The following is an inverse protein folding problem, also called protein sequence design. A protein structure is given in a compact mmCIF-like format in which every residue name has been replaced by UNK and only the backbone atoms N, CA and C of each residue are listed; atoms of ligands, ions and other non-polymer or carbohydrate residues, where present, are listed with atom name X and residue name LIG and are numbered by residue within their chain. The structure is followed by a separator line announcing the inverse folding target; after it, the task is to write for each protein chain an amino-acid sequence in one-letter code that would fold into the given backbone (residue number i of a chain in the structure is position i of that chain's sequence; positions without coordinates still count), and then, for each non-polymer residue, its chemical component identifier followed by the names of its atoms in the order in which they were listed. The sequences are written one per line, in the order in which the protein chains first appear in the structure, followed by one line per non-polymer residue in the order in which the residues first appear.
data_IF_519628163058
#
_entry.id   IF_519628163058
#
_cell.length_a   1.000
_cell.length_b   1.000
_cell.length_c   1.000
_cell.angle_alpha   90.00
_cell.angle_beta   90.00
_cell.angle_gamma   90.00
#
_symmetry.space_group_name_H-M   'P 1'
#
loop_
_entity.id
_entity.type
_entity.pdbx_description
1 polymer ?
#
# COMPACT_ATOMS: atom_id res chain seq x y z
N UNK A 1 -21.48 3.97 5.70
CA UNK A 1 -19.78 3.41 6.10
C UNK A 1 -20.08 2.45 4.68
N UNK A 2 -19.28 2.47 4.19
CA UNK A 2 -18.58 2.00 2.89
C UNK A 2 -18.41 0.26 3.34
N UNK A 3 -19.25 -1.00 2.75
CA UNK A 3 -19.26 -2.17 3.07
C UNK A 3 -18.15 -2.51 1.96
N UNK A 4 -17.18 -3.40 2.63
CA UNK A 4 -15.33 -4.19 1.69
C UNK A 4 -15.87 -5.39 2.16
N UNK A 5 -15.83 -6.19 0.79
CA UNK A 5 -16.04 -7.58 0.76
C UNK A 5 -14.61 -8.21 0.21
N UNK A 6 -14.46 -9.33 0.37
CA UNK A 6 -13.37 -10.16 -0.35
C UNK A 6 -14.01 -10.98 -1.35
N UNK A 7 -13.60 -11.07 -2.31
CA UNK A 7 -13.84 -12.21 -3.61
C UNK A 7 -14.12 -13.70 -2.93
N UNK A 8 -14.81 -14.24 -4.08
CA UNK A 8 -14.37 -16.15 -3.12
C UNK A 8 -12.70 -16.10 -3.66
N UNK A 9 -12.87 -15.89 -4.54
CA UNK A 9 -11.20 -16.30 -5.29
C UNK A 9 -10.26 -16.02 -4.44
N UNK A 10 -10.22 -14.89 -3.83
CA UNK A 10 -9.26 -14.60 -2.73
C UNK A 10 -9.37 -14.98 -1.45
N UNK A 11 -10.89 -15.68 -0.86
CA UNK A 11 -10.86 -16.42 0.51
C UNK A 11 -10.49 -17.15 -0.02
N UNK A 12 -10.94 -17.83 -1.09
CA UNK A 12 -10.20 -19.40 -1.03
C UNK A 12 -8.85 -19.46 -1.00
N UNK A 13 -8.11 -18.71 -1.60
CA UNK A 13 -6.69 -18.87 -1.83
C UNK A 13 -5.88 -18.67 -0.88
N UNK A 14 -6.62 -17.34 0.31
CA UNK A 14 -5.86 -16.86 0.99
C UNK A 14 -6.91 -16.61 1.92
N UNK A 15 -7.18 -17.65 2.79
CA UNK A 15 -8.24 -17.90 3.91
C UNK A 15 -7.70 -17.31 5.11
N UNK A 16 -6.63 -16.71 5.08
CA UNK A 16 -6.04 -16.31 6.21
C UNK A 16 -5.76 -14.32 5.87
N UNK A 17 -6.27 -13.84 5.42
CA UNK A 17 -5.90 -12.41 4.46
C UNK A 17 -7.26 -12.09 5.69
N UNK A 18 -6.55 -10.58 6.39
CA UNK A 18 -7.83 -9.52 6.51
C UNK A 18 -7.68 -8.37 6.23
N UNK A 19 -8.69 -7.86 6.22
CA UNK A 19 -8.88 -6.01 5.39
C UNK A 19 -8.94 -5.80 6.40
N UNK A 20 -7.92 -4.58 6.56
CA UNK A 20 -8.38 -2.86 7.79
C UNK A 20 -9.21 -1.91 7.14
N UNK A 21 -10.28 -1.99 7.22
CA UNK A 21 -11.23 -0.56 6.38
C UNK A 21 -11.14 0.69 7.79
N UNK A 22 -10.87 1.91 7.76
CA UNK A 22 -10.90 3.16 8.03
C UNK A 22 -11.78 4.17 7.26
N UNK A 23 -13.01 4.72 8.02
CA UNK A 23 -13.65 5.36 7.85
C UNK A 23 -13.47 7.26 8.50
N UNK A 24 -12.89 8.03 7.90
CA UNK A 24 -12.98 9.69 8.64
C UNK A 24 -13.22 10.47 7.85
N UNK A 25 -13.94 11.34 8.76
CA UNK A 25 -14.11 13.09 7.75
C UNK A 25 -12.70 13.28 8.14
N UNK A 26 -12.21 14.42 6.95
CA UNK A 26 -10.45 14.80 6.34
C UNK A 26 -10.89 15.79 5.60
N UNK A 27 -10.01 16.68 6.26
CA UNK A 27 -9.78 17.95 5.36
C UNK A 27 -8.49 17.30 4.49
N UNK A 28 -8.50 17.13 3.30
CA UNK A 28 -7.22 17.42 2.90
C UNK A 28 -6.41 18.58 2.41
N UNK A 29 -5.27 18.61 1.73
CA UNK A 29 -4.57 20.40 1.91
C UNK A 29 -3.17 19.49 0.25
N UNK A 30 -3.24 20.76 0.09
CA UNK A 30 -1.43 20.84 -0.09
C UNK A 30 -0.18 20.20 0.39
N UNK A 31 0.75 19.61 -0.01
CA UNK A 31 2.07 18.97 0.43
C UNK A 31 1.90 19.82 2.10
N UNK A 32 2.41 19.08 2.60
CA UNK A 32 2.72 19.82 4.20
C UNK A 32 4.18 19.61 4.46
N UNK A 33 4.66 20.63 4.64
CA UNK A 33 6.14 20.73 5.27
C UNK A 33 6.74 19.41 6.48
N UNK A 34 5.53 19.89 7.15
CA UNK A 34 6.18 19.27 8.65
C UNK A 34 5.91 17.30 8.57
N UNK A 35 4.74 17.12 7.76
CA UNK A 35 4.89 15.99 7.15
C UNK A 35 5.94 15.17 6.17
N UNK A 36 5.86 16.26 5.20
CA UNK A 36 7.66 15.93 4.46
C UNK A 36 8.56 15.76 5.52
N UNK A 37 8.70 16.51 6.31
CA UNK A 37 10.16 16.43 7.52
C UNK A 37 10.06 14.93 7.56
N UNK A 38 9.13 14.09 8.79
CA UNK A 38 9.02 13.08 8.88
C UNK A 38 9.10 12.11 7.77
N UNK A 39 8.76 12.83 6.57
CA UNK A 39 8.91 11.48 5.36
C UNK A 39 10.59 11.61 5.29
N UNK A 40 11.07 12.64 5.13
CA UNK A 40 12.40 12.59 4.81
C UNK A 40 13.50 11.84 6.41
N UNK A 41 13.34 11.52 7.61
CA UNK A 41 13.44 11.49 9.00
C UNK A 41 13.19 9.92 8.36
N UNK A 42 11.72 9.47 7.93
CA UNK A 42 11.75 7.89 7.27
C UNK A 42 12.95 7.80 6.76
N UNK A 43 12.49 8.09 5.49
CA UNK A 43 13.70 7.97 4.31
C UNK A 43 15.00 7.41 5.14
N UNK A 44 15.59 8.32 5.43
CA UNK A 44 16.95 8.48 6.27
C UNK A 44 16.81 7.02 7.08
N UNK A 45 16.28 6.73 7.78
CA UNK A 45 16.01 5.76 8.90
C UNK A 45 16.34 4.38 8.61
N UNK A 46 15.00 4.14 7.05
CA UNK A 46 15.06 3.23 5.96
C UNK A 46 16.51 2.99 5.30
N UNK A 47 16.62 3.61 4.97
CA UNK A 47 18.47 4.00 4.22
C UNK A 47 19.17 3.40 5.04
N UNK A 48 19.61 3.96 6.71
CA UNK A 48 20.63 3.57 7.18
C UNK A 48 20.38 1.75 7.70
N UNK A 49 19.12 0.90 8.06
CA UNK A 49 18.80 0.12 8.49
C UNK A 49 18.37 -1.04 7.49
N UNK A 50 17.52 -0.86 6.44
CA UNK A 50 17.02 -1.66 5.30
C UNK A 50 18.32 -1.85 4.11
N UNK A 51 18.54 -3.09 3.65
CA UNK A 51 19.25 -3.26 2.56
C UNK A 51 18.28 -3.47 1.46
N UNK A 52 18.87 -3.51 0.02
CA UNK A 52 17.46 -3.85 -0.51
C UNK A 52 17.28 -4.71 -0.53
N UNK A 53 18.31 -6.24 -0.75
CA UNK A 53 17.89 -7.39 -0.62
C UNK A 53 16.81 -8.06 0.79
N UNK A 54 16.68 -7.43 1.41
CA UNK A 54 16.11 -7.69 2.81
C UNK A 54 14.62 -6.98 2.64
N UNK A 55 14.08 -6.33 1.95
CA UNK A 55 12.71 -5.91 1.25
C UNK A 55 11.34 -7.27 1.43
N UNK A 56 11.82 -7.54 0.50
CA UNK A 56 11.15 -8.75 0.45
C UNK A 56 10.53 -9.41 1.41
N UNK A 57 11.97 -9.79 2.47
CA UNK A 57 11.73 -10.92 3.60
C UNK A 57 11.06 -10.35 4.51
N UNK A 58 11.07 -8.69 4.64
CA UNK A 58 10.03 -7.96 6.03
C UNK A 58 8.99 -8.81 6.06
N UNK A 59 8.39 -9.14 7.07
CA UNK A 59 6.85 -10.26 6.87
C UNK A 59 5.67 -9.74 6.01
N UNK A 60 5.03 -8.32 6.39
CA UNK A 60 3.89 -7.97 5.95
C UNK A 60 4.30 -8.06 4.36
N UNK A 61 5.37 -7.49 3.99
CA UNK A 61 5.81 -7.56 2.79
C UNK A 61 5.98 -8.94 2.09
N UNK A 62 6.59 -9.89 2.44
CA UNK A 62 6.62 -11.41 1.99
C UNK A 62 4.91 -12.17 2.35
N UNK A 63 4.44 -11.74 3.25
CA UNK A 63 2.93 -12.26 3.25
C UNK A 63 2.13 -11.97 2.06
N UNK A 64 2.28 -10.47 1.78
CA UNK A 64 1.20 -10.02 0.30
C UNK A 64 2.06 -10.78 -0.57
N UNK A 65 3.39 -10.35 -0.94
CA UNK A 65 3.89 -11.02 -2.47
C UNK A 65 3.62 -12.80 -2.34
N UNK A 66 2.93 -13.43 -1.70
CA UNK A 66 2.79 -14.94 -1.24
C UNK A 66 1.46 -14.36 -1.70
N UNK A 67 0.77 -13.96 -1.04
CA UNK A 67 -0.44 -13.85 -1.42
C UNK A 67 -0.79 -13.46 -3.03
N UNK A 68 0.32 -13.12 -3.32
CA UNK A 68 -0.26 -12.42 -5.15
C UNK A 68 -0.06 -14.12 -5.85
N UNK A 69 1.12 -14.82 -5.33
CA UNK A 69 1.78 -16.02 -5.79
C UNK A 69 0.66 -16.70 -5.76
N UNK A 70 -0.26 -16.92 -4.76
CA UNK A 70 -1.26 -17.92 -4.56
C UNK A 70 -2.68 -17.42 -5.45
N UNK A 71 -2.40 -16.22 -6.30
CA UNK A 71 -3.59 -15.61 -7.05
C UNK A 71 -2.87 -15.77 -8.20
N UNK A 72 -1.71 -16.56 -8.66
CA UNK A 72 -1.09 -16.71 -9.78
C UNK A 72 -0.81 -15.67 -10.63
N UNK A 73 -0.56 -14.27 -9.61
CA UNK A 73 -0.02 -12.84 -10.04
C UNK A 73 1.56 -12.77 -9.49
N UNK A 74 2.17 -12.55 -10.51
CA UNK A 74 4.24 -12.74 -9.97
C UNK A 74 4.17 -11.32 -9.17
N UNK A 75 5.12 -10.76 -8.11
CA UNK A 75 5.01 -10.28 -7.38
C UNK A 75 6.16 -9.48 -7.63
N UNK A 76 7.14 -9.99 -8.67
CA UNK A 76 8.05 -9.06 -9.01
C UNK A 76 7.75 -8.02 -10.21
N UNK A 77 6.67 -8.58 -10.88
CA UNK A 77 5.60 -7.54 -12.14
C UNK A 77 4.69 -6.71 -11.58
N UNK A 78 4.25 -7.34 -10.40
CA UNK A 78 3.09 -6.49 -9.58
C UNK A 78 3.33 -6.10 -8.22
N UNK A 79 4.50 -5.04 -7.91
CA UNK A 79 4.70 -5.55 -6.55
C UNK A 79 3.85 -4.96 -5.91
N UNK A 80 3.84 -5.30 -4.65
CA UNK A 80 3.06 -4.70 -3.73
C UNK A 80 3.49 -2.81 -3.35
N UNK A 81 2.59 -2.17 -3.16
CA UNK A 81 2.77 -0.63 -3.16
C UNK A 81 4.00 -0.27 -1.72
N UNK A 82 3.40 -1.01 -0.81
CA UNK A 82 4.49 -0.68 0.14
C UNK A 82 6.45 -1.11 -0.32
N UNK A 83 6.34 -2.58 -1.07
CA UNK A 83 7.38 -3.05 -1.34
C UNK A 83 8.09 -1.58 -2.29
N UNK A 84 6.81 -1.53 -3.81
CA UNK A 84 7.87 -0.17 -4.43
C UNK A 84 7.93 0.49 -3.97
N UNK A 85 7.40 1.33 -2.34
CA UNK A 85 7.84 2.76 -1.97
C UNK A 85 9.29 2.66 -1.34
N UNK A 86 9.48 1.78 -0.60
CA UNK A 86 10.74 1.01 0.34
C UNK A 86 11.72 1.00 -1.34
N UNK A 87 11.71 0.34 -2.17
CA UNK A 87 12.63 0.09 -3.61
C UNK A 87 13.12 1.55 -3.99
N UNK A 88 11.98 2.24 -3.72
CA UNK A 88 12.40 3.65 -4.22
C UNK A 88 13.35 4.56 -3.35
N UNK A 89 12.90 4.49 -2.27
CA UNK A 89 13.51 5.41 -1.03
C UNK A 89 15.29 3.92 -0.83
N UNK A 90 15.70 3.13 -1.32
CA UNK A 90 17.01 2.49 -1.04
C UNK A 90 17.31 2.90 -2.02
N UNK A 91 16.59 3.31 -3.46
CA UNK A 91 17.43 3.64 -4.97
C UNK A 91 17.84 5.13 -5.34
N UNK A 92 17.42 5.41 -3.78
CA UNK A 92 17.53 7.07 -4.00
C UNK A 92 16.66 8.21 -5.10
N UNK A 93 15.53 7.45 -5.61
CA UNK A 93 14.86 7.87 -6.21
C UNK A 93 13.54 8.97 -5.33
N UNK A 94 13.30 9.99 -6.12
CA UNK A 94 12.14 10.75 -4.99
C UNK A 94 11.21 10.15 -4.98
N UNK A 95 10.91 10.57 -3.96
CA UNK A 95 8.94 10.25 -3.85
C UNK A 95 8.44 11.43 -4.14
N UNK A 96 6.89 11.30 -4.79
CA UNK A 96 6.18 11.75 -5.48
C UNK A 96 5.50 12.92 -4.19
N UNK A 97 5.40 13.82 -4.43
CA UNK A 97 4.74 14.85 -2.97
C UNK A 97 3.38 14.97 -4.38
N UNK A 98 2.55 14.59 -3.31
CA UNK A 98 0.66 14.57 -4.06
C UNK A 98 -0.34 15.82 -3.51
N UNK A 99 -0.56 15.02 -2.26
CA UNK A 99 -1.37 15.87 -1.69
C UNK A 99 -0.96 15.57 0.07
N UNK A 100 -1.49 15.81 1.09
CA UNK A 100 -1.41 15.57 2.94
C UNK A 100 -2.29 13.90 2.67
N UNK A 101 -2.83 13.62 2.35
CA UNK A 101 -3.57 12.67 2.38
C UNK A 101 -3.03 11.22 2.01
N UNK A 102 -2.81 11.36 0.50
CA UNK A 102 -1.62 10.82 -0.23
C UNK A 102 -0.86 10.34 0.88
N UNK A 103 0.68 11.29 0.88
CA UNK A 103 1.45 11.22 1.52
C UNK A 103 1.52 10.92 2.66
N UNK A 104 0.41 11.22 3.94
CA UNK A 104 0.18 10.77 4.70
C UNK A 104 0.33 9.02 4.92
N UNK A 105 -0.51 8.45 4.27
CA UNK A 105 -0.91 7.15 3.34
C UNK A 105 0.40 6.27 3.20
N UNK A 106 0.94 7.08 2.33
CA UNK A 106 2.42 6.64 2.32
C UNK A 106 3.28 6.52 3.17
N UNK A 107 3.52 7.46 4.35
CA UNK A 107 4.42 7.41 5.07
C UNK A 107 3.94 6.31 5.82
N UNK A 108 2.84 5.95 6.35
CA UNK A 108 2.08 5.04 6.99
C UNK A 108 2.55 3.61 6.22
N UNK A 109 2.43 3.46 5.13
CA UNK A 109 2.64 1.95 4.08
C UNK A 109 4.23 1.82 4.47
N UNK A 110 5.05 2.86 4.20
CA UNK A 110 6.34 2.68 4.57
C UNK A 110 7.13 2.13 5.56
N UNK A 111 6.46 2.90 6.88
CA UNK A 111 6.31 2.27 8.27
C UNK A 111 5.92 1.20 8.50
N UNK A 112 4.72 1.22 8.63
CA UNK A 112 3.88 -0.62 8.89
C UNK A 112 4.57 -1.79 8.00
N UNK A 113 4.55 -1.63 6.78
CA UNK A 113 5.46 -2.57 5.30
C UNK A 113 3.58 -2.84 5.08
N UNK A 114 2.35 -2.29 4.93
CA UNK A 114 1.09 -2.83 4.66
C UNK A 114 0.57 -1.68 3.45
N UNK A 115 0.29 -2.74 2.52
CA UNK A 115 -0.34 -1.70 1.39
C UNK A 115 -1.69 -1.19 1.61
N UNK A 116 -1.42 0.26 1.27
CA UNK A 116 -3.18 0.73 2.08
C UNK A 116 -3.48 1.59 0.63
N UNK A 117 -4.72 1.40 0.30
CA UNK A 117 -5.42 2.03 -0.54
C UNK A 117 -6.37 3.34 -0.21
N UNK A 118 -6.45 4.51 -0.90
CA UNK A 118 -7.46 5.58 -0.42
C UNK A 118 -8.45 5.89 -1.22
N UNK A 119 -9.21 5.71 -0.86
CA UNK A 119 -10.24 6.42 -1.81
C UNK A 119 -11.39 7.11 -1.29
N UNK A 120 -12.36 8.11 -2.11
CA UNK A 120 -13.19 9.47 -1.38
C UNK A 120 -14.34 8.58 -1.43
N UNK A 121 -14.79 8.30 -0.11
CA UNK A 121 -15.82 7.05 -0.17
C UNK A 121 -17.43 8.13 -0.95
N UNK A 122 -17.24 9.59 -1.13
CA UNK A 122 -18.61 10.10 -1.51
C UNK A 122 -18.39 9.98 -3.11
N UNK A 123 -17.49 9.25 -3.45
CA UNK A 123 -17.53 8.82 -5.09
C UNK A 123 -17.44 7.07 -5.33
N UNK A 124 -17.68 6.89 -4.33
CA UNK A 124 -17.80 5.57 -4.72
C UNK A 124 -19.19 4.74 -5.08
N UNK A 125 -19.49 4.50 -6.47
CA UNK A 125 -20.52 4.00 -6.75
C UNK A 125 -21.48 2.59 -5.84
N UNK A 126 -22.62 3.09 -5.73
CA UNK A 126 -23.29 1.63 -5.01
C UNK A 126 -22.70 1.31 -3.47
N UNK A 127 -22.10 2.29 -2.89
CA UNK A 127 -21.74 2.08 -1.67
C UNK A 127 -20.67 1.10 -0.93
N UNK A 128 -20.34 0.30 -2.24
CA UNK A 128 -19.17 -0.96 -1.67
C UNK A 128 -18.10 -1.49 -2.11
N UNK A 129 -17.43 -1.80 -1.94
CA UNK A 129 -15.98 -1.95 -2.43
C UNK A 129 -15.50 -3.56 -2.48
N UNK A 130 -15.23 -3.73 -3.61
CA UNK A 130 -15.13 -5.37 -3.35
C UNK A 130 -13.38 -5.75 -3.74
N UNK A 131 -12.45 -6.26 -2.64
CA UNK A 131 -11.04 -6.85 -2.86
C UNK A 131 -11.20 -7.83 -3.67
N UNK A 132 -10.72 -7.52 -5.26
CA UNK A 132 -10.90 -9.23 -6.18
C UNK A 132 -9.79 -9.06 -6.46
N UNK A 133 -9.37 -9.97 -8.01
CA UNK A 133 -8.44 -10.03 -8.59
C UNK A 133 -8.80 -9.31 -10.04
N UNK A 134 -7.69 -8.29 -10.09
CA UNK A 134 -8.07 -7.80 -11.26
C UNK A 134 -7.58 -8.69 -12.90
N UNK A 135 -8.02 -8.97 -14.09
CA UNK A 135 -7.99 -9.35 -14.83
C UNK A 135 -7.73 -8.60 -16.10
N UNK A 136 -8.09 -7.39 -15.93
CA UNK A 136 -7.96 -6.64 -16.90
C UNK A 136 -6.65 -5.81 -17.51
N UNK A 137 -6.14 -5.66 -16.50
CA UNK A 137 -4.37 -5.12 -16.29
C UNK A 137 -3.53 -5.93 -17.20
N UNK A 138 -4.10 -6.52 -17.83
CA UNK A 138 -2.81 -7.54 -18.65
C UNK A 138 -2.08 -6.21 -19.87
N UNK A 139 -1.44 -5.91 -19.29
CA UNK A 139 -0.53 -4.64 -20.17
C UNK A 139 1.04 -4.88 -20.33
#
# INVERSE_FOLDING_TARGET
MTNISISEEIATACPDLHVLALSCDVCNSEPDERLWQEIADEEKAVRETVKLEQINKWLPIQATRQAYKRLGKDPNRYRPSSEALRRRILRELPLYKVDTLVDLINLVSIRSGYSIGGFDADKISGGSLVLGVDRKSVV
#
